data_IF_028771855361
#
_entry.id   IF_028771855361
#
_cell.length_a   1.000
_cell.length_b   1.000
_cell.length_c   1.000
_cell.angle_alpha   90.00
_cell.angle_beta   90.00
_cell.angle_gamma   90.00
#
_symmetry.space_group_name_H-M   'P 1'
#
loop_
_entity.id
_entity.type
_entity.pdbx_description
1 polymer ?
#
# COMPACT_ATOMS: atom_id res chain seq x y z
N UNK A 1 -70.14 -25.49 -44.97
CA UNK A 1 -70.47 -24.16 -45.30
C UNK A 1 -69.42 -23.45 -43.92
N UNK A 2 -69.01 -22.25 -43.76
CA UNK A 2 -68.57 -21.44 -43.28
C UNK A 2 -66.77 -21.70 -42.06
N UNK A 3 -66.07 -21.48 -42.58
CA UNK A 3 -64.99 -21.15 -41.44
C UNK A 3 -64.66 -20.48 -40.93
N UNK A 4 -64.29 -20.71 -39.93
CA UNK A 4 -63.16 -19.20 -39.18
C UNK A 4 -62.05 -20.20 -38.19
N UNK A 5 -61.00 -19.04 -38.96
CA UNK A 5 -59.75 -19.29 -38.48
C UNK A 5 -59.57 -18.07 -37.12
N UNK A 6 -58.96 -18.55 -35.93
CA UNK A 6 -58.01 -17.82 -35.04
C UNK A 6 -57.21 -18.37 -34.34
N UNK A 7 -55.98 -17.77 -34.46
CA UNK A 7 -54.72 -18.57 -33.84
C UNK A 7 -54.18 -17.56 -32.80
N UNK A 8 -54.28 -17.80 -31.48
CA UNK A 8 -53.17 -17.00 -30.37
C UNK A 8 -52.36 -18.00 -29.82
N UNK A 9 -51.22 -17.31 -30.22
CA UNK A 9 -49.87 -17.45 -29.99
C UNK A 9 -49.72 -16.86 -28.52
N UNK A 10 -49.48 -17.01 -26.92
CA UNK A 10 -49.15 -16.58 -26.10
C UNK A 10 -47.74 -16.77 -25.32
N UNK A 11 -47.12 -15.89 -25.85
CA UNK A 11 -45.45 -15.38 -26.03
C UNK A 11 -44.77 -15.74 -24.44
N UNK A 12 -44.00 -16.27 -24.18
CA UNK A 12 -42.99 -16.53 -22.61
C UNK A 12 -42.64 -15.19 -22.39
N UNK A 13 -43.20 -14.43 -21.50
CA UNK A 13 -42.45 -13.48 -21.06
C UNK A 13 -41.35 -14.09 -19.57
N UNK A 14 -39.81 -13.69 -20.52
CA UNK A 14 -38.64 -13.48 -18.94
C UNK A 14 -38.79 -12.57 -18.37
N UNK A 15 -39.29 -12.69 -17.22
CA UNK A 15 -38.80 -11.15 -16.33
C UNK A 15 -37.48 -11.40 -15.84
N UNK A 16 -36.17 -10.79 -16.66
CA UNK A 16 -35.18 -10.65 -16.59
C UNK A 16 -34.98 -10.00 -14.83
N UNK A 17 -34.11 -10.75 -13.91
CA UNK A 17 -33.87 -10.08 -12.87
C UNK A 17 -33.15 -8.30 -12.64
N UNK A 18 -33.67 -8.18 -12.18
CA UNK A 18 -32.77 -6.36 -12.23
C UNK A 18 -32.29 -6.43 -11.05
N UNK A 19 -31.17 -7.09 -11.35
CA UNK A 19 -29.56 -6.80 -10.53
C UNK A 19 -29.27 -5.58 -9.85
N UNK A 20 -29.95 -5.23 -8.72
CA UNK A 20 -29.48 -4.24 -8.23
C UNK A 20 -28.04 -3.89 -8.21
N UNK A 21 -27.23 -3.09 -9.12
CA UNK A 21 -26.09 -2.41 -8.64
C UNK A 21 -25.85 -1.60 -8.42
N UNK A 22 -25.46 -1.63 -7.32
CA UNK A 22 -25.16 -0.50 -6.06
C UNK A 22 -24.19 -0.17 -6.47
N UNK A 23 -24.32 1.34 -7.26
CA UNK A 23 -23.07 2.33 -7.62
C UNK A 23 -23.31 2.75 -6.46
N UNK A 24 -22.11 2.55 -5.71
CA UNK A 24 -20.95 3.35 -4.83
C UNK A 24 -20.91 4.49 -5.55
N UNK A 25 -21.74 5.18 -5.85
CA UNK A 25 -20.85 6.68 -6.24
C UNK A 25 -20.22 7.13 -4.91
N UNK A 26 -18.81 7.17 -5.78
CA UNK A 26 -17.90 7.83 -5.46
C UNK A 26 -17.54 9.49 -4.96
N UNK A 27 -17.99 9.16 -3.49
CA UNK A 27 -17.59 11.09 -2.74
C UNK A 27 -16.42 11.10 -3.71
N UNK A 28 -16.23 11.79 -4.14
CA UNK A 28 -14.83 12.36 -5.01
C UNK A 28 -14.81 13.27 -3.73
N UNK A 29 -13.99 12.92 -2.65
CA UNK A 29 -13.17 13.96 -2.07
C UNK A 29 -12.25 15.18 -2.63
N UNK A 30 -13.07 16.19 -3.04
CA UNK A 30 -11.97 17.53 -3.24
C UNK A 30 -10.99 17.84 -2.17
N UNK A 31 -10.74 16.90 -1.48
CA UNK A 31 -9.64 17.71 -0.71
C UNK A 31 -8.55 16.62 -0.30
N UNK A 32 -7.52 16.41 -1.14
CA UNK A 32 -5.77 16.32 -1.19
C UNK A 32 -5.21 14.88 -0.78
N UNK A 33 -6.24 13.89 -1.57
CA UNK A 33 -5.11 12.93 -1.43
C UNK A 33 -4.99 12.57 -3.13
N UNK A 34 -4.04 12.45 -3.93
CA UNK A 34 -3.92 12.25 -5.48
C UNK A 34 -3.29 10.23 -5.26
N UNK A 35 -3.66 9.85 -4.49
CA UNK A 35 -3.51 8.41 -4.62
C UNK A 35 -4.66 8.24 -5.49
N UNK A 36 -4.36 7.14 -6.11
CA UNK A 36 -5.99 6.74 -6.95
C UNK A 36 -6.63 5.86 -5.62
N UNK A 37 -7.75 5.00 -6.18
CA UNK A 37 -8.33 4.36 -5.30
C UNK A 37 -7.41 3.01 -4.97
N UNK A 38 -6.42 2.25 -6.06
CA UNK A 38 -5.67 1.12 -6.11
C UNK A 38 -4.83 1.03 -5.09
N UNK A 39 -4.45 2.45 -4.81
CA UNK A 39 -3.45 3.06 -4.11
C UNK A 39 -3.64 3.27 -2.66
N UNK A 40 -5.28 3.43 -2.72
CA UNK A 40 -5.60 3.89 -0.91
C UNK A 40 -5.85 2.27 -0.28
N UNK A 41 -6.02 1.79 -1.71
CA UNK A 41 -6.66 0.40 -1.42
C UNK A 41 -5.17 -0.40 -0.46
N UNK A 42 -4.36 -0.50 -1.03
CA UNK A 42 -2.57 -0.83 -0.07
C UNK A 42 -2.51 -0.53 1.29
N UNK A 43 -2.89 0.67 1.65
CA UNK A 43 -2.68 1.42 2.98
C UNK A 43 -2.74 0.19 4.03
N UNK A 44 -4.35 -0.50 4.31
CA UNK A 44 -4.46 -1.27 5.20
C UNK A 44 -3.48 -2.49 5.49
N UNK A 45 -2.71 -2.92 3.60
CA UNK A 45 -1.87 -4.45 3.44
C UNK A 45 -0.71 -3.73 4.32
N UNK A 46 -0.34 -2.34 4.05
CA UNK A 46 1.58 -1.53 4.51
C UNK A 46 1.16 -1.87 5.68
N UNK A 47 0.09 -1.07 6.34
CA UNK A 47 0.37 -1.61 8.13
C UNK A 47 0.31 -2.32 8.70
N UNK A 48 0.10 -3.69 7.93
CA UNK A 48 -0.01 -5.29 8.85
C UNK A 48 1.08 -5.59 8.67
N UNK A 49 2.14 -5.11 7.57
CA UNK A 49 3.26 -5.56 7.29
C UNK A 49 4.12 -6.03 8.70
N UNK A 50 4.81 -7.03 9.33
CA UNK A 50 5.54 -7.48 10.03
C UNK A 50 6.70 -6.37 10.22
N UNK A 51 7.44 -5.82 8.97
CA UNK A 51 8.61 -5.18 9.21
C UNK A 51 7.93 -3.70 9.79
N UNK A 52 7.07 -3.09 9.50
CA UNK A 52 6.59 -2.29 10.04
C UNK A 52 6.74 -2.05 11.51
N UNK A 53 6.17 -3.18 12.23
CA UNK A 53 5.67 -2.85 13.98
C UNK A 53 6.92 -3.77 14.54
N UNK A 54 7.86 -4.32 13.42
CA UNK A 54 9.11 -4.97 14.24
C UNK A 54 10.13 -4.51 14.12
N UNK A 55 10.76 -3.98 15.96
CA UNK A 55 11.62 -3.04 16.21
C UNK A 55 12.78 -3.85 17.20
N UNK A 56 13.73 -3.68 17.42
CA UNK A 56 15.18 -3.76 18.17
C UNK A 56 14.11 -3.78 19.67
N UNK A 57 14.54 -4.62 20.75
CA UNK A 57 13.87 -4.49 22.00
C UNK A 57 13.60 -3.43 22.71
N UNK A 58 15.13 -2.20 22.69
CA UNK A 58 15.31 -1.20 23.21
C UNK A 58 14.96 0.11 22.65
N UNK A 59 13.73 -0.10 21.74
CA UNK A 59 12.92 0.77 21.01
C UNK A 59 11.72 1.19 21.61
N UNK A 60 11.40 2.50 22.10
CA UNK A 60 10.32 2.75 22.09
C UNK A 60 9.50 3.07 20.61
N UNK A 61 8.20 2.71 20.45
CA UNK A 61 7.17 3.16 19.38
C UNK A 61 6.61 4.48 19.64
N UNK A 62 7.02 5.25 18.65
CA UNK A 62 5.92 6.52 18.66
C UNK A 62 4.11 6.48 17.85
N UNK A 63 4.00 5.47 17.47
CA UNK A 63 3.14 4.89 16.89
C UNK A 63 2.66 4.80 15.24
N UNK A 64 2.07 4.27 14.67
CA UNK A 64 1.71 4.27 13.51
C UNK A 64 1.54 5.46 12.50
N UNK A 65 2.33 6.06 11.52
CA UNK A 65 2.04 7.02 10.39
C UNK A 65 1.60 6.38 8.73
N UNK A 66 0.40 6.23 8.51
CA UNK A 66 0.10 6.17 7.37
C UNK A 66 -1.04 7.42 6.11
N UNK A 67 -0.76 7.40 5.59
CA UNK A 67 -1.47 7.68 4.44
C UNK A 67 -1.15 7.83 2.84
N UNK A 68 -1.51 9.16 1.97
CA UNK A 68 -1.00 9.33 0.54
C UNK A 68 0.02 10.54 0.78
N UNK A 69 1.39 10.13 -0.20
CA UNK A 69 1.71 11.76 0.12
C UNK A 69 1.33 12.60 -1.07
N UNK A 70 0.87 13.64 -0.64
CA UNK A 70 0.37 14.46 -1.45
C UNK A 70 0.55 14.59 -2.87
N UNK A 71 1.93 14.92 -3.10
CA UNK A 71 2.82 15.79 -4.10
C UNK A 71 3.11 14.44 -5.40
N UNK A 72 3.34 12.88 -4.59
CA UNK A 72 3.94 11.94 -5.24
C UNK A 72 3.54 10.57 -5.43
N UNK A 73 1.65 11.25 -4.71
CA UNK A 73 0.91 10.09 -5.31
C UNK A 73 1.41 8.31 -4.51
N UNK A 74 2.12 8.11 -4.09
CA UNK A 74 2.37 6.98 -3.48
C UNK A 74 1.86 6.69 -1.68
N UNK A 75 0.94 5.68 -1.67
CA UNK A 75 0.69 5.62 0.15
C UNK A 75 2.12 4.98 0.52
N UNK A 76 1.69 5.27 1.71
CA UNK A 76 2.74 4.79 2.96
C UNK A 76 2.45 4.03 4.42
N UNK A 77 2.69 3.65 4.79
CA UNK A 77 2.77 3.03 6.27
C UNK A 77 3.62 3.03 6.94
N UNK A 78 4.01 3.42 7.99
CA UNK A 78 5.48 3.28 8.84
C UNK A 78 4.96 3.68 10.37
N UNK A 79 6.34 3.41 10.84
CA UNK A 79 6.31 3.85 12.43
C UNK A 79 8.08 4.56 12.63
N UNK A 80 7.93 5.75 13.83
CA UNK A 80 8.53 6.57 14.02
C UNK A 80 9.27 5.52 15.60
N UNK A 81 10.55 5.84 15.83
CA UNK A 81 11.04 4.67 17.05
C UNK A 81 11.86 5.76 17.98
N UNK A 82 12.02 5.98 19.20
CA UNK A 82 13.38 6.31 19.87
C UNK A 82 13.98 5.26 20.50
N UNK A 83 15.26 5.10 20.42
CA UNK A 83 16.39 4.28 21.38
C UNK A 83 17.74 4.93 21.66
N UNK A 84 18.42 4.48 22.56
CA UNK A 84 19.56 5.11 22.59
C UNK A 84 20.75 4.99 22.11
N UNK A 85 20.65 4.13 21.04
CA UNK A 85 21.72 3.82 19.78
C UNK A 85 21.01 4.21 18.54
N UNK A 86 20.51 4.64 18.08
CA UNK A 86 19.92 4.50 16.51
C UNK A 86 20.62 4.03 15.48
N UNK A 87 22.29 4.27 15.38
CA UNK A 87 22.74 3.32 14.23
C UNK A 87 22.43 1.73 14.68
N UNK A 88 22.55 1.09 15.64
CA UNK A 88 21.81 -0.14 15.66
C UNK A 88 20.56 -0.69 14.88
N UNK A 89 19.53 0.39 14.58
CA UNK A 89 18.49 -0.05 13.32
C UNK A 89 19.13 -0.62 12.35
N UNK A 90 19.50 0.28 11.65
CA UNK A 90 20.03 -0.36 10.29
C UNK A 90 20.23 -1.77 10.22
N UNK A 91 21.47 -2.06 10.68
CA UNK A 91 21.75 -3.80 11.03
C UNK A 91 20.63 -4.68 11.31
N UNK A 92 19.32 -4.42 12.00
CA UNK A 92 18.38 -4.85 12.52
C UNK A 92 17.49 -5.26 11.45
N UNK A 93 17.27 -4.10 10.66
CA UNK A 93 16.46 -3.98 9.33
C UNK A 93 17.20 -4.54 8.74
N UNK A 94 18.27 -4.82 8.18
CA UNK A 94 19.23 -5.84 7.11
C UNK A 94 18.77 -6.83 7.19
N UNK A 95 19.32 -7.43 8.57
CA UNK A 95 18.72 -8.43 8.62
C UNK A 95 17.26 -9.12 8.51
N UNK A 96 16.29 -8.61 9.08
CA UNK A 96 15.08 -8.65 9.05
C UNK A 96 14.43 -8.39 7.73
N UNK A 97 14.62 -7.60 6.75
CA UNK A 97 14.32 -7.38 5.40
C UNK A 97 15.03 -8.65 4.78
N UNK A 98 16.15 -9.45 4.99
CA UNK A 98 16.56 -10.72 4.17
C UNK A 98 15.77 -11.63 4.76
N UNK A 99 15.73 -12.07 6.03
CA UNK A 99 14.38 -13.03 6.18
C UNK A 99 13.09 -13.04 5.72
N UNK A 100 12.82 -11.96 5.82
CA UNK A 100 10.90 -11.22 5.05
C UNK A 100 11.58 -11.12 3.76
N UNK A 101 11.97 -11.53 3.09
CA UNK A 101 12.16 -11.41 1.89
C UNK A 101 12.65 -10.55 0.90
N UNK A 102 12.76 -9.54 1.66
CA UNK A 102 13.23 -7.75 0.83
C UNK A 102 14.62 -8.09 0.09
N UNK A 103 14.48 -7.59 -1.07
CA UNK A 103 15.94 -6.93 -1.51
C UNK A 103 16.30 -5.68 -1.26
N UNK A 104 18.04 -5.34 -1.02
CA UNK A 104 18.56 -4.29 -0.92
C UNK A 104 18.66 -4.40 -2.58
N UNK A 105 18.49 -2.26 -2.46
CA UNK A 105 18.38 -1.33 -2.96
C UNK A 105 19.35 -0.51 -3.34
N UNK A 106 20.47 -0.66 -4.28
CA UNK A 106 21.71 0.50 -3.97
C UNK A 106 21.07 1.97 -3.89
N UNK A 107 22.14 2.63 -3.83
CA UNK A 107 21.73 4.21 -3.61
C UNK A 107 21.79 4.85 -2.12
N UNK A 108 21.79 4.06 -1.27
CA UNK A 108 21.66 4.16 0.30
C UNK A 108 22.20 4.84 1.14
N UNK A 109 22.54 6.17 1.94
CA UNK A 109 24.04 6.52 2.42
C UNK A 109 24.05 6.34 4.09
N UNK A 110 24.89 6.80 4.56
CA UNK A 110 25.61 6.55 5.60
C UNK A 110 24.14 6.32 6.95
N UNK A 111 23.00 7.09 6.86
CA UNK A 111 22.22 7.13 7.56
C UNK A 111 20.85 6.71 6.96
N UNK A 112 20.52 5.95 6.05
CA UNK A 112 19.50 5.51 5.46
C UNK A 112 19.65 3.63 4.88
N UNK A 113 18.73 3.25 4.55
CA UNK A 113 18.47 1.65 3.80
C UNK A 113 17.26 1.57 3.27
N UNK A 114 17.60 1.10 1.94
CA UNK A 114 16.19 0.82 1.21
C UNK A 114 15.91 -0.34 0.72
N UNK A 115 14.94 -0.87 1.17
CA UNK A 115 14.79 -2.50 0.45
C UNK A 115 13.57 -2.25 -0.59
N UNK A 116 13.62 -3.52 -1.71
CA UNK A 116 12.13 -3.83 -2.48
C UNK A 116 11.80 -4.65 -2.45
N UNK A 117 10.22 -5.09 -2.27
CA UNK A 117 9.69 -6.26 -2.66
C UNK A 117 8.72 -6.32 -3.21
N UNK A 118 7.82 -7.52 -3.71
CA UNK A 118 6.62 -7.38 -4.06
C UNK A 118 5.38 -7.46 -3.11
N UNK A 119 4.57 -6.74 -3.27
CA UNK A 119 2.77 -6.85 -2.68
C UNK A 119 1.78 -7.24 -3.56
N UNK A 120 1.53 -8.17 -4.03
CA UNK A 120 0.63 -8.66 -4.90
C UNK A 120 1.32 -7.83 -6.15
N UNK A 121 0.26 -7.12 -6.68
CA UNK A 121 0.79 -6.96 -7.96
C UNK A 121 1.21 -5.38 -7.88
N UNK A 122 1.72 -4.91 -6.68
CA UNK A 122 2.57 -3.50 -6.44
C UNK A 122 4.07 -3.65 -6.04
N UNK A 123 4.89 -2.63 -6.29
CA UNK A 123 6.27 -2.20 -5.76
C UNK A 123 5.72 -1.83 -4.52
N UNK A 124 6.75 -2.31 -3.83
CA UNK A 124 6.99 -1.81 -2.33
C UNK A 124 8.36 -1.82 -2.04
N UNK A 125 8.72 -0.49 -1.34
CA UNK A 125 9.86 0.06 -0.73
C UNK A 125 10.01 0.44 0.97
N UNK A 126 11.01 -0.25 1.39
CA UNK A 126 11.00 -0.34 2.73
C UNK A 126 12.44 0.67 3.18
N UNK A 127 11.75 1.77 3.05
CA UNK A 127 12.82 3.00 3.78
C UNK A 127 13.43 2.60 5.22
N UNK A 128 14.57 2.43 5.63
CA UNK A 128 14.63 2.99 7.17
C UNK A 128 15.72 4.28 7.51
N UNK A 129 15.23 4.53 8.23
CA UNK A 129 16.21 6.12 8.28
C UNK A 129 16.54 6.62 9.91
N UNK A 130 17.93 6.72 10.10
CA UNK A 130 18.35 7.25 11.06
C UNK A 130 18.28 8.89 11.07
N UNK A 131 17.46 9.54 12.07
CA UNK A 131 16.99 10.70 11.98
C UNK A 131 17.64 12.00 12.83
N UNK A 132 18.27 10.75 13.86
CA UNK A 132 19.13 11.61 14.67
C UNK A 132 20.02 10.07 15.76
N UNK A 133 21.16 10.72 16.58
CA UNK A 133 21.32 9.63 17.48
C UNK A 133 20.21 8.69 18.38
N UNK A 134 19.38 9.16 18.56
CA UNK A 134 18.36 8.67 19.67
C UNK A 134 17.04 8.07 19.03
N UNK A 135 17.01 9.07 17.42
CA UNK A 135 15.45 8.33 16.77
C UNK A 135 15.89 7.49 15.48
N UNK A 136 15.10 7.18 14.78
CA UNK A 136 14.51 6.27 13.35
C UNK A 136 12.97 6.53 12.85
N UNK A 137 13.38 6.24 11.98
CA UNK A 137 11.86 5.44 11.28
C UNK A 137 11.65 5.10 9.68
N UNK A 138 10.84 3.95 9.74
CA UNK A 138 10.59 3.03 9.16
C UNK A 138 9.61 3.09 8.32
N UNK A 139 9.77 3.46 7.07
CA UNK A 139 8.90 3.62 5.80
C UNK A 139 8.31 2.12 5.06
N UNK A 140 7.47 1.55 4.62
CA UNK A 140 6.92 0.92 3.69
C UNK A 140 6.03 2.16 2.38
N UNK A 141 6.41 2.97 1.59
CA UNK A 141 6.19 3.13 0.08
C UNK A 141 6.20 2.00 -0.46
N UNK A 142 4.61 2.12 -1.63
CA UNK A 142 4.06 1.30 -2.30
C UNK A 142 4.00 2.14 -3.71
N UNK A 143 3.66 1.31 -4.43
CA UNK A 143 2.92 1.85 -5.77
C UNK A 143 2.88 0.88 -6.96
N UNK A 144 1.66 1.03 -8.00
CA UNK A 144 1.50 0.25 -8.87
C UNK A 144 1.87 0.88 -10.25
N UNK A 145 2.43 2.17 -10.30
CA UNK A 145 3.07 2.73 -11.07
C UNK A 145 4.67 1.83 -11.54
N UNK A 146 5.51 2.34 -12.52
CA UNK A 146 6.74 2.27 -12.93
C UNK A 146 7.63 3.31 -12.44
N UNK A 147 8.64 2.58 -11.88
CA UNK A 147 9.42 3.07 -10.56
C UNK A 147 11.24 2.78 -11.01
N UNK A 148 11.64 3.33 -11.16
CA UNK A 148 13.53 3.36 -11.28
C UNK A 148 13.70 1.97 -10.36
N UNK A 149 14.69 0.86 -11.02
CA UNK A 149 15.14 0.11 -10.37
C UNK A 149 16.14 0.59 -9.01
N UNK A 150 16.79 1.79 -8.80
CA UNK A 150 16.86 2.04 -8.03
C UNK A 150 16.10 2.92 -6.49
N UNK A 151 14.67 2.59 -7.26
CA UNK A 151 13.40 2.92 -5.90
C UNK A 151 13.22 4.23 -6.15
N UNK A 152 13.96 5.39 -7.16
CA UNK A 152 13.80 6.60 -7.25
C UNK A 152 13.70 7.70 -5.66
N UNK A 153 12.29 8.21 -5.68
CA UNK A 153 11.95 8.54 -4.57
C UNK A 153 11.47 8.05 -3.29
N UNK A 154 11.00 6.47 -3.61
CA UNK A 154 10.82 5.75 -2.85
C UNK A 154 11.81 5.02 -1.92
N UNK A 155 12.81 5.11 -2.21
CA UNK A 155 14.40 5.52 -1.57
C UNK A 155 14.98 6.45 -1.59
#
# INVERSE_FOLDING_TARGET
MRTHVVALLAAAVPLAAVIVIGGCLGRQDLNGSECSEADLALIPTLEKLSVISAHPSQATDEGLRSGCYEDENYPYAGHAYTIGAADTALPYYARLAKDDGWTPIDGADATSRCYGKRIGAARAFLLVTIESAARYSVTVNATHGDVPDDGGLLC
#
